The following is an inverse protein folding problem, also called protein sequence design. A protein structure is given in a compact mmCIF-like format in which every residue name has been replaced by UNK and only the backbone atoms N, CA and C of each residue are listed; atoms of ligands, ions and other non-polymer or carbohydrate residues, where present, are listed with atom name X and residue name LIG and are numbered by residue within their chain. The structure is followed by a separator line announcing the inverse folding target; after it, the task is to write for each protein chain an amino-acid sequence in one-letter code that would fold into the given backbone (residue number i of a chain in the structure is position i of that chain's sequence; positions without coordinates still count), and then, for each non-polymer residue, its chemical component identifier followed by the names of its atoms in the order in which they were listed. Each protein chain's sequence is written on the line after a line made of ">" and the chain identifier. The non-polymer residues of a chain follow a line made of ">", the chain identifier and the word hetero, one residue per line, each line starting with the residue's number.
data_IF_481900332051
#
_entry.id   IF_481900332051
#
_cell.length_a   1.000
_cell.length_b   1.000
_cell.length_c   1.000
_cell.angle_alpha   90.00
_cell.angle_beta   90.00
_cell.angle_gamma   90.00
#
_symmetry.space_group_name_H-M   'P 1'
#
loop_
_entity.id
_entity.type
_entity.pdbx_description
1 polymer ?
#
# COMPACT_ATOMS: atom_id res chain seq x y z
N UNK A 1 -11.97 -29.96 8.28
CA UNK A 1 -11.72 -29.05 7.69
C UNK A 1 -11.89 -29.14 6.80
N UNK A 2 -12.33 -26.88 6.31
CA UNK A 2 -12.21 -27.37 4.52
C UNK A 2 -10.69 -27.45 3.99
N UNK A 3 -10.58 -27.72 3.02
CA UNK A 3 -9.20 -28.12 2.29
C UNK A 3 -8.64 -26.31 2.37
N UNK A 4 -7.56 -25.96 2.68
CA UNK A 4 -6.96 -24.69 2.75
C UNK A 4 -6.47 -24.78 1.12
N UNK A 5 -6.56 -23.28 0.78
CA UNK A 5 -6.53 -22.66 -0.30
C UNK A 5 -4.70 -22.01 -0.06
N UNK A 6 -4.00 -22.73 -1.05
CA UNK A 6 -3.19 -21.71 -1.31
C UNK A 6 -2.63 -20.64 -1.29
N UNK A 7 -1.67 -20.00 -0.43
CA UNK A 7 -1.67 -18.72 -1.10
C UNK A 7 -0.11 -18.36 -1.11
N UNK A 8 0.08 -17.43 -1.87
CA UNK A 8 1.87 -16.84 -2.42
C UNK A 8 1.75 -15.55 -2.30
N UNK A 9 2.72 -14.64 -1.39
CA UNK A 9 3.35 -13.30 -1.66
C UNK A 9 4.16 -13.18 -2.89
N UNK A 10 3.43 -12.30 -4.03
CA UNK A 10 4.05 -12.50 -5.39
C UNK A 10 5.35 -11.31 -5.45
N UNK A 11 4.72 -10.26 -4.28
CA UNK A 11 5.96 -8.91 -4.26
C UNK A 11 5.28 -8.15 -3.10
N UNK A 12 6.30 -7.12 -3.01
CA UNK A 12 6.14 -6.11 -2.08
C UNK A 12 6.92 -5.03 -2.21
N UNK A 13 6.20 -3.60 -2.31
CA UNK A 13 6.68 -2.21 -2.15
C UNK A 13 6.49 -1.09 -1.26
N UNK A 14 6.88 -0.77 -0.73
CA UNK A 14 6.85 0.46 0.58
C UNK A 14 7.36 1.48 -0.24
N UNK A 15 6.65 2.93 0.58
CA UNK A 15 8.15 3.93 0.94
C UNK A 15 8.76 3.63 1.83
N UNK A 16 9.85 4.88 1.14
CA UNK A 16 10.80 5.01 2.32
C UNK A 16 10.57 5.30 3.76
N UNK A 17 11.07 4.79 4.74
CA UNK A 17 10.87 5.17 5.95
C UNK A 17 11.73 6.23 6.54
N UNK A 18 10.49 7.47 7.07
CA UNK A 18 11.17 8.60 7.24
C UNK A 18 10.66 9.04 8.72
N UNK A 19 11.49 9.58 9.46
CA UNK A 19 11.43 10.06 11.21
C UNK A 19 9.92 11.31 10.73
N UNK A 20 9.25 11.22 11.89
CA UNK A 20 7.96 12.30 11.91
C UNK A 20 8.52 14.01 11.61
N UNK A 21 7.60 14.48 10.96
CA UNK A 21 8.43 16.07 11.12
C UNK A 21 9.36 15.89 9.93
N UNK A 22 9.72 15.46 9.03
CA UNK A 22 10.51 14.81 8.44
C UNK A 22 9.99 14.80 6.65
N UNK A 23 10.73 14.52 5.75
CA UNK A 23 9.74 14.26 4.66
C UNK A 23 8.49 14.32 4.06
N UNK A 24 7.71 13.47 5.07
CA UNK A 24 6.29 13.54 4.63
C UNK A 24 5.61 14.16 5.44
N UNK A 25 5.98 15.06 6.50
CA UNK A 25 5.51 15.97 7.19
C UNK A 25 4.07 16.94 6.70
N UNK A 26 3.86 16.57 5.29
CA UNK A 26 2.93 17.47 4.55
C UNK A 26 1.68 16.35 3.99
N UNK A 27 2.43 14.88 3.53
CA UNK A 27 1.60 14.11 2.95
C UNK A 27 0.82 13.53 3.71
N UNK A 28 -0.50 13.43 3.48
CA UNK A 28 -1.39 12.63 3.92
C UNK A 28 -1.28 10.90 4.21
N UNK A 29 -1.87 10.29 4.72
CA UNK A 29 -1.83 8.69 4.69
C UNK A 29 -2.29 8.47 3.30
N UNK A 30 -3.40 9.07 2.62
CA UNK A 30 -3.49 8.60 1.63
C UNK A 30 -2.45 8.84 0.38
N UNK A 31 -1.94 10.09 0.15
CA UNK A 31 -0.55 10.20 -0.53
C UNK A 31 0.37 9.09 -0.25
N UNK A 32 0.60 8.87 0.91
CA UNK A 32 1.67 7.80 0.98
C UNK A 32 1.26 6.30 1.05
N UNK A 33 -0.21 6.20 0.72
CA UNK A 33 -0.61 4.72 0.93
C UNK A 33 -0.48 4.90 -1.24
N UNK A 34 -0.93 5.66 -1.77
CA UNK A 34 -0.94 5.63 -2.97
C UNK A 34 0.49 5.66 -3.68
N UNK A 35 1.63 6.00 -3.03
CA UNK A 35 2.28 6.38 -3.63
C UNK A 35 3.45 4.39 -3.74
N UNK A 36 2.99 3.79 -2.07
CA UNK A 36 3.19 2.57 -2.32
C UNK A 36 2.76 1.39 -3.36
N UNK A 37 1.33 1.74 -3.28
CA UNK A 37 0.53 1.19 -4.50
C UNK A 37 1.00 1.54 -5.64
N UNK A 38 1.82 2.61 -5.86
CA UNK A 38 2.17 2.96 -7.30
C UNK A 38 3.66 2.46 -7.71
N UNK A 39 4.28 2.13 -6.95
CA UNK A 39 5.38 1.66 -6.96
C UNK A 39 5.09 0.06 -7.04
N UNK A 40 4.74 -0.64 -6.30
CA UNK A 40 3.77 -1.90 -6.55
C UNK A 40 3.58 -2.22 -8.07
N UNK A 41 2.62 -1.08 -8.56
CA UNK A 41 1.86 -1.28 -9.82
C UNK A 41 2.89 -1.46 -10.45
N UNK A 42 4.20 -0.62 -10.90
CA UNK A 42 5.27 -0.22 -11.77
C UNK A 42 6.03 -1.28 -11.38
N UNK A 43 6.58 -1.79 -10.55
CA UNK A 43 7.44 -2.97 -10.12
C UNK A 43 6.91 -4.39 -10.76
N UNK A 44 5.94 -4.63 -10.61
CA UNK A 44 5.19 -5.75 -11.04
C UNK A 44 4.39 -5.57 -12.16
N UNK A 45 4.22 -4.48 -13.06
CA UNK A 45 3.75 -4.38 -14.34
C UNK A 45 2.18 -4.28 -14.72
N UNK A 46 1.62 -4.05 -13.29
CA UNK A 46 0.45 -4.37 -13.14
C UNK A 46 -0.77 -3.10 -13.69
N UNK A 47 -0.44 -2.47 -14.71
CA UNK A 47 -1.18 -1.11 -14.88
C UNK A 47 -2.72 -2.04 -15.34
N UNK A 48 -3.15 -0.96 -15.22
CA UNK A 48 -4.48 -1.22 -16.14
C UNK A 48 -5.25 -2.76 -15.62
N UNK A 49 -4.67 -3.42 -14.93
CA UNK A 49 -5.29 -4.88 -14.09
C UNK A 49 -6.46 -4.68 -13.09
N UNK A 50 -7.18 -5.21 -12.95
CA UNK A 50 -8.35 -5.03 -11.83
C UNK A 50 -7.98 -6.26 -11.33
N UNK A 51 -7.98 -5.51 -9.90
CA UNK A 51 -7.75 -5.83 -8.51
C UNK A 51 -8.74 -6.16 -7.82
N UNK A 52 -8.86 -8.06 -7.07
CA UNK A 52 -10.37 -8.49 -6.52
C UNK A 52 -10.49 -7.86 -5.21
N UNK A 53 -9.72 -7.45 -5.06
CA UNK A 53 -9.75 -6.69 -3.47
C UNK A 53 -8.65 -5.73 -3.28
N UNK A 54 -8.46 -4.81 -2.43
CA UNK A 54 -7.17 -3.96 -1.86
C UNK A 54 -7.84 -3.42 -0.42
N UNK A 55 -6.99 -4.09 0.44
CA UNK A 55 -7.10 -3.49 2.04
C UNK A 55 -5.85 -2.82 2.53
N UNK A 56 -6.01 -2.09 3.16
CA UNK A 56 -4.87 -1.23 4.09
C UNK A 56 -5.72 -1.05 5.40
N UNK A 57 -4.68 -0.16 6.03
CA UNK A 57 -4.71 0.20 7.74
C UNK A 57 -3.44 1.12 8.06
N UNK A 58 -4.24 2.05 8.87
CA UNK A 58 -3.62 2.86 9.79
C UNK A 58 -4.21 2.27 10.77
N UNK A 59 -2.98 3.40 12.15
CA UNK A 59 -3.74 3.30 13.57
C UNK A 59 -4.26 4.37 14.05
N UNK A 60 -3.54 5.58 13.67
CA UNK A 60 -4.19 6.98 12.94
C UNK A 60 -4.63 7.61 12.19
N UNK A 61 -5.64 7.69 12.10
CA UNK A 61 -6.67 7.87 10.72
C UNK A 61 -7.34 9.40 10.87
N UNK A 62 -7.58 10.58 10.51
CA UNK A 62 -8.16 11.67 9.83
C UNK A 62 -9.24 11.22 9.25
N UNK A 63 -10.02 11.25 9.15
CA UNK A 63 -11.28 11.47 7.71
C UNK A 63 -11.13 12.54 6.79
N UNK A 64 -10.05 12.74 7.15
CA UNK A 64 -9.71 13.79 6.07
C UNK A 64 -8.57 13.96 5.49
N UNK A 65 -7.63 13.08 6.07
CA UNK A 65 -6.68 12.56 5.30
C UNK A 65 -6.55 11.53 4.34
#
# INVERSE_FOLDING_TARGET
>A
MADLRRAAILGGNRIPFARAGGPYARASNQDMLTAALDGLIARFGLQGQRLGEVAAGAVLKHSRD
#
